data_IF_449779772124
#
_entry.id   IF_449779772124
#
_cell.length_a   1.000
_cell.length_b   1.000
_cell.length_c   1.000
_cell.angle_alpha   90.00
_cell.angle_beta   90.00
_cell.angle_gamma   90.00
#
_symmetry.space_group_name_H-M   'P 1'
#
loop_
_entity.id
_entity.type
_entity.pdbx_description
1 polymer ?
#
# COMPACT_ATOMS: atom_id res chain seq x y z
N UNK A 1 -30.76 18.41 -12.67
CA UNK A 1 -32.16 18.09 -11.81
C UNK A 1 -32.27 18.26 -10.18
N UNK A 2 -33.56 18.53 -10.25
CA UNK A 2 -33.75 19.37 -9.13
C UNK A 2 -33.82 17.75 -7.79
N UNK A 3 -33.76 17.03 -8.50
CA UNK A 3 -33.63 15.58 -7.25
C UNK A 3 -32.28 15.07 -7.31
N UNK A 4 -31.32 15.66 -7.85
CA UNK A 4 -30.14 15.06 -7.82
C UNK A 4 -29.29 14.89 -6.65
N UNK A 5 -29.04 13.59 -6.40
CA UNK A 5 -27.95 12.76 -5.06
C UNK A 5 -26.78 12.90 -5.56
N UNK A 6 -25.92 14.07 -4.94
CA UNK A 6 -24.25 13.49 -4.70
C UNK A 6 -23.52 12.52 -3.81
N UNK A 7 -23.12 11.76 -3.92
CA UNK A 7 -22.06 11.18 -3.13
C UNK A 7 -20.56 11.17 -3.46
N UNK A 8 -19.99 11.43 -2.21
CA UNK A 8 -18.73 11.55 -1.79
C UNK A 8 -18.12 10.56 -1.86
N UNK A 9 -17.31 9.93 -1.68
CA UNK A 9 -16.12 9.02 -1.15
C UNK A 9 -14.81 9.50 -0.87
N UNK A 10 -14.19 9.68 0.62
CA UNK A 10 -13.04 9.92 0.48
C UNK A 10 -12.12 9.25 1.57
N UNK A 11 -11.09 8.66 1.57
CA UNK A 11 -10.15 8.15 2.28
C UNK A 11 -9.72 8.79 3.90
N UNK A 12 -9.88 10.35 3.25
CA UNK A 12 -9.24 11.76 3.86
C UNK A 12 -10.36 12.88 3.60
N UNK A 13 -10.48 13.68 4.52
CA UNK A 13 -11.05 14.75 4.78
C UNK A 13 -10.75 16.29 4.68
N UNK A 14 -9.24 16.04 3.99
CA UNK A 14 -8.63 17.28 3.66
C UNK A 14 -9.39 18.57 3.57
N UNK A 15 -8.71 19.56 3.35
CA UNK A 15 -9.19 21.19 3.06
C UNK A 15 -10.17 21.10 1.64
N UNK A 16 -9.29 20.67 0.52
CA UNK A 16 -9.58 20.67 -0.54
C UNK A 16 -10.95 19.60 -0.65
N UNK A 17 -10.62 18.71 -0.25
CA UNK A 17 -11.70 17.52 -0.25
C UNK A 17 -13.41 18.18 0.53
N UNK A 18 -13.15 18.83 1.23
CA UNK A 18 -14.14 19.76 2.12
C UNK A 18 -15.03 20.60 1.26
N UNK A 19 -14.03 21.78 0.35
CA UNK A 19 -14.53 22.35 -0.24
C UNK A 19 -15.14 22.10 -1.52
N UNK A 20 -14.86 21.03 -1.83
CA UNK A 20 -15.97 20.03 -3.13
C UNK A 20 -16.55 19.65 -2.65
N UNK A 21 -16.70 19.34 -1.32
CA UNK A 21 -18.31 18.46 -0.74
C UNK A 21 -19.43 19.55 -0.12
N UNK A 22 -18.87 20.61 -0.07
CA UNK A 22 -19.60 22.55 0.47
C UNK A 22 -20.10 22.90 -0.85
N UNK A 23 -19.08 22.80 -2.14
CA UNK A 23 -19.73 23.22 -3.04
C UNK A 23 -20.80 22.66 -4.11
N UNK A 24 -20.52 20.62 -4.11
CA UNK A 24 -21.11 20.39 -4.89
C UNK A 24 -22.80 19.34 -3.99
N UNK A 25 -22.25 19.19 -2.84
CA UNK A 25 -23.81 18.91 -1.94
C UNK A 25 -23.96 19.53 -0.91
N UNK A 26 -25.39 19.36 -1.43
CA UNK A 26 -26.23 20.34 -0.28
C UNK A 26 -27.31 19.48 0.96
N UNK A 27 -26.72 19.97 2.32
CA UNK A 27 -27.86 19.18 3.22
C UNK A 27 -26.92 17.36 3.36
N UNK A 28 -25.85 17.78 3.13
CA UNK A 28 -24.86 16.25 3.64
C UNK A 28 -24.68 15.82 4.73
N UNK A 29 -24.99 14.64 5.09
CA UNK A 29 -24.89 13.43 6.39
C UNK A 29 -23.46 13.11 5.95
N UNK A 30 -22.31 13.19 6.70
CA UNK A 30 -20.88 12.30 6.95
C UNK A 30 -21.23 10.81 7.31
N UNK A 31 -20.85 10.14 6.94
CA UNK A 31 -20.50 8.21 7.35
C UNK A 31 -19.16 8.28 7.68
N UNK A 32 -18.71 8.34 8.41
CA UNK A 32 -17.30 7.32 8.69
C UNK A 32 -16.94 6.35 9.06
N UNK A 33 -16.47 5.25 8.44
CA UNK A 33 -16.29 3.84 9.20
C UNK A 33 -14.75 3.97 9.42
N UNK A 34 -14.76 3.28 10.97
CA UNK A 34 -13.18 3.31 11.70
C UNK A 34 -12.62 4.61 12.34
N UNK A 35 -11.40 4.24 13.12
CA UNK A 35 -11.21 5.22 13.39
C UNK A 35 -10.03 6.18 12.47
N UNK A 36 -10.12 7.14 12.80
CA UNK A 36 -8.60 7.67 11.97
C UNK A 36 -7.10 7.75 12.47
N UNK A 37 -6.32 6.96 11.45
CA UNK A 37 -5.33 6.42 11.89
C UNK A 37 -5.17 5.06 12.30
N UNK A 38 -6.49 4.02 12.15
CA UNK A 38 -6.00 2.75 13.16
C UNK A 38 -5.04 1.99 12.64
N UNK A 39 -4.86 1.82 10.85
CA UNK A 39 -4.19 1.35 10.58
C UNK A 39 -2.43 1.21 10.89
N UNK A 40 -2.12 2.48 11.73
CA UNK A 40 -0.56 2.80 11.92
C UNK A 40 -0.24 1.61 13.38
N UNK A 41 -1.53 1.95 14.50
CA UNK A 41 -1.03 1.27 15.67
C UNK A 41 -0.29 -0.20 15.33
N UNK A 42 -0.98 -0.80 14.61
CA UNK A 42 -0.38 -2.37 14.48
C UNK A 42 0.85 -2.90 13.61
N UNK A 43 1.08 -1.60 12.76
CA UNK A 43 2.49 -2.16 11.76
C UNK A 43 3.56 -2.01 12.96
N UNK A 44 4.09 -2.96 12.95
CA UNK A 44 5.60 -3.29 13.72
C UNK A 44 6.72 -3.02 12.78
N UNK A 45 7.71 -1.90 12.39
CA UNK A 45 8.83 -1.64 11.77
C UNK A 45 9.66 -2.03 12.25
N UNK A 46 10.32 -3.10 11.50
CA UNK A 46 11.90 -3.46 11.51
C UNK A 46 12.79 -3.10 10.37
N UNK A 47 14.46 -2.92 10.69
CA UNK A 47 14.92 -2.74 9.36
C UNK A 47 16.53 -3.73 9.65
N UNK A 48 17.24 -3.59 9.34
CA UNK A 48 18.40 -4.19 9.15
C UNK A 48 19.64 -3.66 8.27
N UNK A 49 20.56 -3.58 8.85
CA UNK A 49 21.31 -2.75 7.67
C UNK A 49 22.46 -3.93 6.72
N UNK A 50 22.76 -4.44 5.49
CA UNK A 50 23.13 -4.96 4.81
C UNK A 50 24.00 -4.43 3.59
N UNK A 51 24.75 -4.89 3.09
CA UNK A 51 25.45 -4.00 2.04
C UNK A 51 24.55 -4.58 0.47
N UNK A 52 24.79 -3.57 -0.53
CA UNK A 52 23.80 -3.40 -1.74
C UNK A 52 24.00 -5.13 -2.43
N UNK A 53 25.29 -5.34 -1.82
CA UNK A 53 25.59 -6.62 -3.08
C UNK A 53 24.60 -7.99 -2.21
N UNK A 54 24.22 -8.18 -1.01
CA UNK A 54 24.23 -8.90 -0.38
C UNK A 54 22.20 -8.78 -0.07
N UNK A 55 21.77 -7.87 -0.62
CA UNK A 55 20.65 -7.16 -0.66
C UNK A 55 19.28 -8.37 -0.67
N UNK A 56 19.86 -9.00 -1.75
CA UNK A 56 18.89 -10.14 -2.48
C UNK A 56 18.83 -11.48 -1.85
N UNK A 57 20.18 -11.80 -0.87
CA UNK A 57 20.79 -13.15 -0.49
C UNK A 57 19.70 -12.83 0.67
N UNK A 58 19.86 -11.33 1.41
CA UNK A 58 18.94 -11.14 2.66
C UNK A 58 17.72 -11.43 2.57
N UNK A 59 16.82 -11.20 1.42
CA UNK A 59 15.53 -10.98 1.47
C UNK A 59 15.13 -12.51 1.45
N UNK A 60 16.18 -13.20 0.56
CA UNK A 60 15.60 -14.64 0.34
C UNK A 60 15.76 -15.23 1.78
N UNK A 61 16.58 -14.63 2.77
CA UNK A 61 16.49 -15.71 4.23
C UNK A 61 14.98 -15.10 4.88
N UNK A 62 14.70 -14.26 4.24
CA UNK A 62 13.29 -13.34 5.33
C UNK A 62 12.42 -14.42 4.94
N UNK A 63 11.84 -14.10 3.52
CA UNK A 63 11.27 -14.96 3.15
C UNK A 63 11.57 -17.00 3.39
N UNK A 64 12.50 -17.24 3.50
CA UNK A 64 12.90 -18.80 3.62
C UNK A 64 12.50 -19.05 5.01
N UNK A 65 12.46 -17.78 5.91
CA UNK A 65 12.38 -18.03 7.24
C UNK A 65 10.85 -18.49 7.72
N UNK A 66 9.93 -17.91 6.43
CA UNK A 66 8.56 -18.13 6.86
C UNK A 66 7.60 -18.27 6.10
N UNK A 67 7.82 -19.78 5.40
CA UNK A 67 7.28 -20.82 4.29
C UNK A 67 5.55 -20.18 3.81
N UNK A 68 5.06 -20.15 4.89
CA UNK A 68 3.54 -19.28 4.38
C UNK A 68 3.33 -17.42 4.16
N UNK A 69 4.60 -17.22 4.22
CA UNK A 69 4.83 -15.69 4.24
C UNK A 69 3.98 -15.37 2.55
N UNK A 70 3.28 -14.50 3.02
CA UNK A 70 2.64 -13.50 1.37
C UNK A 70 2.76 -11.99 1.57
N UNK A 71 3.63 -12.08 1.06
CA UNK A 71 4.39 -10.32 0.86
C UNK A 71 4.56 -8.87 -0.09
N UNK A 72 4.72 -8.11 -0.22
CA UNK A 72 4.86 -7.15 -0.96
C UNK A 72 6.41 -6.29 -0.68
N UNK A 73 6.96 -6.61 -1.93
CA UNK A 73 8.56 -6.25 -1.69
C UNK A 73 8.24 -4.84 -2.82
N UNK A 74 8.69 -3.73 -2.48
CA UNK A 74 8.61 -2.25 -2.88
C UNK A 74 10.05 -1.84 -3.15
N UNK A 75 10.70 -1.67 -4.73
CA UNK A 75 11.28 -1.50 -5.49
C UNK A 75 11.78 -0.18 -6.00
N UNK A 76 12.80 0.87 -5.98
CA UNK A 76 12.87 2.29 -6.69
C UNK A 76 12.15 2.53 -7.76
N UNK A 77 12.39 1.55 -8.64
CA UNK A 77 12.06 1.58 -10.21
C UNK A 77 11.26 0.62 -10.57
N UNK A 78 10.67 0.34 -11.92
CA UNK A 78 9.52 -0.55 -12.46
C UNK A 78 11.07 -1.76 -12.96
N UNK A 79 12.04 -1.30 -13.43
CA UNK A 79 13.09 -2.15 -14.19
C UNK A 79 13.64 -2.84 -12.98
N UNK A 80 14.04 -2.16 -11.80
CA UNK A 80 14.18 -3.17 -10.08
C UNK A 80 13.49 -4.26 -9.74
N UNK A 81 12.04 -3.77 -9.84
CA UNK A 81 10.82 -4.58 -9.64
C UNK A 81 11.14 -6.11 -10.36
N UNK A 82 10.61 -5.76 -12.18
CA UNK A 82 10.85 -6.59 -12.70
C UNK A 82 11.76 -7.97 -12.63
N UNK A 83 13.48 -6.98 -12.12
CA UNK A 83 14.20 -8.05 -12.67
C UNK A 83 14.75 -8.94 -11.03
N UNK A 84 14.02 -8.65 -10.40
CA UNK A 84 13.82 -8.87 -8.66
C UNK A 84 12.90 -10.09 -9.06
N UNK A 85 11.40 -10.05 -9.36
CA UNK A 85 10.74 -10.51 -9.89
C UNK A 85 10.90 -12.01 -10.26
N UNK A 86 12.12 -11.92 -11.62
CA UNK A 86 12.21 -12.60 -12.65
C UNK A 86 13.54 -13.83 -11.87
N UNK A 87 14.26 -13.08 -10.92
CA UNK A 87 15.67 -13.67 -9.82
C UNK A 87 14.57 -14.75 -9.04
N UNK A 88 13.38 -14.13 -8.57
CA UNK A 88 12.62 -15.20 -7.60
C UNK A 88 11.91 -15.89 -8.05
N UNK A 89 11.70 -15.53 -9.40
CA UNK A 89 10.82 -17.15 -9.97
C UNK A 89 11.85 -18.27 -10.45
N UNK A 90 13.17 -17.40 -11.24
CA UNK A 90 13.89 -18.16 -11.13
C UNK A 90 14.77 -19.44 -9.96
N UNK A 91 14.54 -18.94 -8.82
CA UNK A 91 15.44 -19.30 -7.81
C UNK A 91 14.12 -20.18 -7.02
N UNK A 92 12.86 -20.24 -7.39
CA UNK A 92 11.68 -21.25 -7.42
C UNK A 92 11.03 -20.86 -6.31
N UNK A 93 10.83 -19.47 -6.04
CA UNK A 93 9.72 -18.57 -5.74
C UNK A 93 8.38 -18.14 -6.35
N UNK A 94 7.38 -18.04 -5.98
CA UNK A 94 5.95 -17.61 -6.61
C UNK A 94 5.64 -16.06 -6.37
N UNK A 95 6.26 -15.35 -7.56
CA UNK A 95 6.36 -14.17 -7.26
C UNK A 95 6.05 -13.33 -8.57
N UNK A 96 5.52 -11.96 -8.91
CA UNK A 96 5.20 -10.84 -9.89
C UNK A 96 5.44 -9.96 -9.85
N UNK A 97 5.58 -9.06 -10.79
CA UNK A 97 6.06 -7.15 -10.71
C UNK A 97 4.54 -7.18 -11.64
N UNK A 98 4.13 -5.87 -10.89
CA UNK A 98 2.67 -5.03 -11.23
C UNK A 98 3.94 -3.28 -11.73
#
# INVERSE_FOLDING_TARGET
PDNKRTWLFSATMGREVRQIAKRYMHGTEELQVGERNAAAAEIKHQYTVVHSRDRYGALKRFVDADPDLFAIVFCRTKHETQQLATQLVKDGYVADAI
#
